data_IF_784807262251
#
_entry.id   IF_784807262251
#
_cell.length_a   1.000
_cell.length_b   1.000
_cell.length_c   1.000
_cell.angle_alpha   90.00
_cell.angle_beta   90.00
_cell.angle_gamma   90.00
#
_symmetry.space_group_name_H-M   'P 1'
#
loop_
_entity.id
_entity.type
_entity.pdbx_description
1 polymer ?
#
# COMPACT_ATOMS: atom_id res chain seq x y z
N UNK A 1 8.22 15.21 1.81
CA UNK A 1 9.07 15.16 2.34
C UNK A 1 8.80 13.82 3.60
N UNK A 2 8.10 13.54 4.34
CA UNK A 2 7.18 13.00 5.14
C UNK A 2 7.54 11.40 4.61
N UNK A 3 6.70 11.79 3.44
CA UNK A 3 6.18 10.08 3.29
C UNK A 3 7.82 9.41 2.61
N UNK A 4 8.57 9.92 2.23
CA UNK A 4 9.74 9.61 1.60
C UNK A 4 10.54 8.63 2.71
N UNK A 5 10.76 9.55 3.98
CA UNK A 5 11.56 8.88 5.24
C UNK A 5 10.55 7.68 5.50
N UNK A 6 9.31 8.16 5.45
CA UNK A 6 8.11 6.84 6.13
C UNK A 6 8.77 5.67 4.97
N UNK A 7 8.67 5.80 4.03
CA UNK A 7 8.74 4.82 2.94
C UNK A 7 10.83 3.84 3.12
N UNK A 8 11.68 5.15 2.96
CA UNK A 8 12.99 4.52 3.68
C UNK A 8 13.05 4.21 4.77
N UNK A 9 12.12 4.45 6.04
CA UNK A 9 12.27 3.74 7.10
C UNK A 9 11.99 2.18 7.39
N UNK A 10 11.32 1.36 6.11
CA UNK A 10 10.69 0.28 6.39
C UNK A 10 9.78 0.36 6.23
N UNK A 11 8.71 1.58 6.68
CA UNK A 11 6.96 1.95 7.00
C UNK A 11 5.96 1.46 5.93
N UNK A 12 4.80 0.80 6.11
CA UNK A 12 3.70 0.40 5.24
C UNK A 12 3.41 2.01 4.87
N UNK A 13 2.90 2.53 4.12
CA UNK A 13 2.21 3.74 3.43
C UNK A 13 0.93 2.90 2.66
N UNK A 14 0.21 3.55 3.21
CA UNK A 14 -1.17 3.43 2.20
C UNK A 14 -1.61 4.79 1.44
N UNK A 15 -2.85 4.36 0.75
CA UNK A 15 -4.00 5.35 -0.11
C UNK A 15 -5.11 5.23 -0.57
N UNK A 16 -5.98 5.73 0.07
CA UNK A 16 -7.56 5.16 -0.18
C UNK A 16 -8.08 5.79 -1.50
N UNK A 17 -8.72 4.46 -2.18
CA UNK A 17 -8.90 4.67 -3.52
C UNK A 17 -10.16 4.28 -3.52
N UNK A 18 -11.30 4.63 -5.06
CA UNK A 18 -12.17 4.06 -5.24
C UNK A 18 -12.23 2.63 -5.21
N UNK A 19 -13.23 2.10 -4.62
CA UNK A 19 -13.21 0.61 -4.57
C UNK A 19 -14.12 0.40 -5.72
N UNK A 20 -13.71 -1.14 -6.61
CA UNK A 20 -14.80 -1.40 -7.48
C UNK A 20 -16.36 -1.62 -7.46
N UNK A 21 -16.43 -1.93 -6.47
CA UNK A 21 -18.26 -1.80 -5.69
C UNK A 21 -18.49 -1.22 -4.48
N UNK A 22 -19.45 -0.87 -4.05
CA UNK A 22 -20.28 -0.23 -3.23
C UNK A 22 -20.15 -0.72 -1.83
N UNK A 23 -19.89 -2.02 -1.30
CA UNK A 23 -20.15 -2.72 -0.16
C UNK A 23 -18.60 -3.06 0.15
N UNK A 24 -17.35 -2.28 -0.79
CA UNK A 24 -16.38 -2.41 -0.51
C UNK A 24 -15.21 -1.49 0.01
N UNK A 25 -14.50 -1.28 0.10
CA UNK A 25 -12.87 -0.37 0.59
C UNK A 25 -11.84 -0.51 0.09
N UNK A 26 -11.35 0.31 -0.96
CA UNK A 26 -10.05 0.23 -1.31
C UNK A 26 -8.97 1.01 -1.46
N UNK A 27 -7.49 0.14 -0.61
CA UNK A 27 -6.57 0.99 -0.83
C UNK A 27 -5.08 0.50 -1.56
N UNK A 28 -4.09 1.39 -1.75
CA UNK A 28 -3.01 1.26 -2.50
C UNK A 28 -2.50 0.71 -1.04
N UNK A 29 -1.45 -0.18 -0.97
CA UNK A 29 -0.50 0.06 -0.13
C UNK A 29 0.82 -0.76 -0.73
N UNK A 30 1.72 0.00 -0.02
CA UNK A 30 3.49 -0.10 -0.72
C UNK A 30 4.18 -0.85 0.95
N UNK A 31 4.69 -2.01 0.60
CA UNK A 31 5.21 -2.16 1.74
C UNK A 31 6.79 -2.73 1.32
N UNK A 32 7.72 -1.61 1.94
CA UNK A 32 9.06 -1.35 1.19
C UNK A 32 9.72 -2.35 1.70
N UNK A 33 10.30 -3.38 1.15
CA UNK A 33 11.43 -4.50 1.65
C UNK A 33 12.46 -3.71 1.79
N UNK A 34 13.02 -4.26 3.11
CA UNK A 34 14.60 -3.64 3.76
C UNK A 34 15.33 -5.34 3.55
N UNK A 35 16.07 -4.67 2.83
CA UNK A 35 17.04 -6.20 2.68
C UNK A 35 18.17 -5.55 3.45
N UNK A 36 19.19 -6.58 4.11
CA UNK A 36 20.49 -5.87 5.05
C UNK A 36 21.41 -5.33 4.24
N UNK A 37 21.31 -5.90 3.28
CA UNK A 37 22.53 -4.72 2.46
C UNK A 37 21.76 -3.07 2.03
N UNK A 38 20.70 -3.22 2.10
CA UNK A 38 20.14 -1.54 2.04
C UNK A 38 20.09 -0.57 2.81
N UNK A 39 20.04 -1.48 4.20
CA UNK A 39 20.64 -0.31 5.01
C UNK A 39 21.89 0.68 4.85
N UNK A 40 23.03 0.34 3.98
CA UNK A 40 23.58 1.17 3.12
C UNK A 40 23.77 1.94 1.99
N UNK A 41 22.85 1.32 1.35
CA UNK A 41 22.32 1.93 -0.11
C UNK A 41 21.05 2.13 -0.42
N UNK A 42 21.01 3.00 -1.55
CA UNK A 42 19.68 3.50 -2.02
C UNK A 42 18.56 2.86 -2.52
N UNK A 43 19.09 1.54 -2.44
CA UNK A 43 18.51 -0.28 -2.76
C UNK A 43 17.70 -0.08 -2.12
N UNK A 44 16.19 -0.05 -2.53
CA UNK A 44 14.62 0.30 -1.83
C UNK A 44 14.03 -0.13 -2.88
N UNK A 45 13.69 -1.51 -2.22
CA UNK A 45 12.56 -1.95 -3.27
C UNK A 45 11.48 -2.08 -2.55
N UNK A 46 10.18 -2.20 -3.49
CA UNK A 46 8.89 -2.16 -2.90
C UNK A 46 7.94 -2.78 -3.49
N UNK A 47 7.03 -3.35 -2.71
CA UNK A 47 5.91 -4.39 -3.18
C UNK A 47 4.50 -3.73 -2.89
N UNK A 48 3.59 -3.40 -4.37
CA UNK A 48 2.61 -2.87 -4.24
C UNK A 48 1.58 -3.59 -4.47
N UNK A 49 0.56 -3.51 -3.51
CA UNK A 49 -0.80 -3.98 -3.65
C UNK A 49 -1.83 -3.14 -4.20
N UNK A 50 -2.93 -3.17 -4.80
CA UNK A 50 -4.44 -2.59 -4.95
C UNK A 50 -5.14 -3.69 -4.37
N UNK A 51 -5.43 -3.13 -3.16
CA UNK A 51 -6.43 -4.20 -2.63
C UNK A 51 -7.85 -3.46 -2.39
N UNK A 52 -8.97 -4.68 -2.02
CA UNK A 52 -10.12 -4.28 -2.01
C UNK A 52 -10.92 -5.08 -0.65
N UNK A 53 -11.21 -4.58 0.28
CA UNK A 53 -11.99 -5.14 1.46
C UNK A 53 -13.57 -5.18 1.35
N UNK A 54 -13.79 -6.27 2.21
CA UNK A 54 -15.48 -5.94 2.26
C UNK A 54 -15.91 -5.55 3.76
N UNK A 55 -16.41 -3.93 3.32
CA UNK A 55 -16.64 -3.27 4.62
C UNK A 55 -17.12 -3.72 5.83
N UNK A 56 -17.81 -4.70 5.68
CA UNK A 56 -18.43 -4.81 6.50
C UNK A 56 -17.18 -5.99 7.51
N UNK A 57 -16.42 -5.71 7.08
CA UNK A 57 -15.42 -6.69 8.12
C UNK A 57 -14.77 -5.85 8.91
N UNK A 58 -14.40 -4.75 7.96
CA UNK A 58 -13.51 -3.70 8.14
C UNK A 58 -14.39 -2.94 9.79
N UNK A 59 -15.83 -2.65 9.79
CA UNK A 59 -16.83 -2.05 10.33
C UNK A 59 -17.50 -2.76 11.53
N UNK A 60 -16.87 -4.11 11.04
CA UNK A 60 -17.53 -5.33 12.63
C UNK A 60 -16.32 -5.07 13.24
N UNK A 61 -14.61 -5.26 12.66
CA UNK A 61 -13.59 -5.25 13.52
C UNK A 61 -13.37 -6.89 13.49
N UNK A 62 -13.71 -7.47 12.40
CA UNK A 62 -13.42 -8.90 11.87
C UNK A 62 -11.42 -8.90 11.15
N UNK A 63 -11.33 -9.97 11.64
CA UNK A 63 -10.11 -10.80 10.89
C UNK A 63 -10.39 -10.68 9.38
N UNK A 64 -9.23 -10.12 8.21
CA UNK A 64 -9.50 -10.00 7.00
C UNK A 64 -8.19 -10.77 6.60
N UNK A 65 -8.30 -11.52 5.41
CA UNK A 65 -7.27 -12.35 4.75
C UNK A 65 -7.70 -12.23 3.49
N UNK A 66 -6.43 -12.87 3.17
CA UNK A 66 -6.78 -13.06 0.97
C UNK A 66 -7.66 -14.06 1.02
N UNK A 67 -8.72 -13.74 0.34
CA UNK A 67 -10.05 -14.86 -0.08
C UNK A 67 -10.98 -14.72 1.20
N UNK A 68 -10.67 -14.35 1.93
CA UNK A 68 -11.62 -14.05 3.20
C UNK A 68 -11.82 -12.88 3.75
N UNK A 69 -12.77 -11.68 2.94
CA UNK A 69 -12.97 -10.55 3.71
C UNK A 69 -11.52 -9.32 2.32
N UNK A 70 -10.57 -10.10 1.90
CA UNK A 70 -10.02 -9.05 1.07
C UNK A 70 -9.58 -9.95 -0.12
N UNK A 71 -9.31 -8.91 -1.07
CA UNK A 71 -8.63 -9.53 -2.44
C UNK A 71 -7.60 -8.55 -3.26
N UNK A 72 -6.21 -9.19 -3.70
CA UNK A 72 -5.71 -8.39 -4.35
C UNK A 72 -6.16 -7.85 -6.05
N UNK A 73 -6.75 -6.77 -6.30
CA UNK A 73 -7.37 -6.69 -7.90
C UNK A 73 -5.79 -6.52 -8.25
N UNK A 74 -4.83 -5.94 -7.86
CA UNK A 74 -3.27 -5.76 -8.89
C UNK A 74 -2.47 -5.55 -7.56
N UNK A 75 -1.12 -6.47 -8.42
CA UNK A 75 0.33 -6.49 -7.62
C UNK A 75 1.30 -5.72 -8.64
N UNK A 76 2.03 -5.15 -7.96
CA UNK A 76 3.59 -4.96 -8.82
C UNK A 76 4.70 -5.26 -7.55
N UNK A 77 5.89 -4.61 -8.72
CA UNK A 77 7.12 -4.90 -7.91
C UNK A 77 8.10 -3.66 -8.29
N UNK A 78 8.51 -3.17 -7.36
CA UNK A 78 9.53 -1.63 -7.94
C UNK A 78 10.72 -1.78 -7.06
N UNK A 79 11.70 -2.06 -7.97
CA UNK A 79 13.03 -2.13 -7.78
C UNK A 79 13.95 -0.85 -6.92
N UNK A 80 13.07 0.01 -7.49
CA UNK A 80 13.57 1.36 -6.46
C UNK A 80 12.73 2.47 -6.70
N UNK A 81 13.00 3.72 -6.35
CA UNK A 81 12.13 5.08 -6.39
C UNK A 81 11.56 5.42 -7.62
N UNK A 82 12.36 5.33 -8.68
CA UNK A 82 11.77 5.64 -9.96
C UNK A 82 10.27 4.63 -10.34
N UNK A 83 11.10 3.49 -10.53
CA UNK A 83 9.68 2.64 -10.74
C UNK A 83 8.87 2.86 -9.77
N UNK A 84 9.04 3.23 -8.67
CA UNK A 84 7.64 2.70 -7.82
C UNK A 84 6.61 3.95 -7.93
N UNK A 85 7.18 5.61 -8.58
CA UNK A 85 6.79 6.30 -9.07
C UNK A 85 5.85 6.01 -10.85
N UNK A 86 6.51 5.34 -11.11
CA UNK A 86 6.08 4.62 -12.96
C UNK A 86 4.86 4.41 -12.25
N UNK A 87 5.30 2.94 -11.26
CA UNK A 87 3.65 2.22 -10.86
C UNK A 87 2.48 2.64 -10.28
N UNK A 88 2.88 3.72 -9.17
CA UNK A 88 2.16 4.64 -9.06
C UNK A 88 1.32 5.85 -9.98
N UNK A 89 2.09 6.27 -11.13
CA UNK A 89 1.78 6.63 -11.84
C UNK A 89 0.79 6.21 -12.79
N UNK A 90 1.01 4.78 -13.37
CA UNK A 90 0.29 4.08 -13.96
C UNK A 90 -1.30 3.48 -13.51
N UNK A 91 -1.04 3.70 -11.96
CA UNK A 91 -2.36 3.26 -11.41
C UNK A 91 -2.84 4.47 -10.91
N UNK A 92 -2.63 5.64 -11.36
CA UNK A 92 -3.29 6.93 -11.29
C UNK A 92 -3.53 7.06 -9.84
N UNK A 93 -2.49 7.21 -9.50
CA UNK A 93 -1.83 7.35 -8.01
C UNK A 93 -1.21 8.68 -7.75
N UNK A 94 -1.46 9.97 -6.84
CA UNK A 94 -0.89 10.48 -6.04
C UNK A 94 -0.33 10.43 -5.23
N UNK A 95 1.01 10.51 -5.00
CA UNK A 95 2.31 10.50 -3.80
C UNK A 95 1.76 10.91 -2.61
N UNK A 96 0.90 12.34 -3.13
CA UNK A 96 0.15 13.17 -1.61
C UNK A 96 -0.96 12.60 -1.11
N UNK A 97 -1.62 11.45 -2.12
CA UNK A 97 -2.82 10.83 -1.19
C UNK A 97 -2.22 9.49 -0.23
N UNK A 98 -0.99 9.53 -0.41
CA UNK A 98 -0.23 8.55 0.50
C UNK A 98 -0.43 8.71 2.03
N UNK A 99 -0.59 8.33 2.64
CA UNK A 99 -0.04 8.17 4.45
C UNK A 99 0.41 7.04 5.34
N UNK A 100 0.00 7.20 6.26
CA UNK A 100 0.67 6.12 7.30
C UNK A 100 -0.67 5.52 7.71
N UNK A 101 -0.14 4.05 7.23
CA UNK A 101 -1.56 3.08 8.04
C UNK A 101 -2.41 3.39 8.93
N UNK A 102 -1.75 3.64 10.42
CA UNK A 102 -1.67 3.56 11.33
C UNK A 102 -3.10 4.67 11.47
N UNK A 103 -2.88 5.84 10.03
CA UNK A 103 -3.48 7.30 10.01
C UNK A 103 -5.26 6.82 9.15
N UNK A 104 -5.42 5.59 9.02
CA UNK A 104 -6.45 5.40 8.47
C UNK A 104 -6.82 4.25 8.88
N UNK A 105 -8.51 3.41 7.95
CA UNK A 105 -8.89 2.71 8.34
C UNK A 105 -8.43 1.67 7.53
N UNK A 106 -7.07 1.23 6.67
CA UNK A 106 -6.13 0.08 6.45
C UNK A 106 -6.07 -1.10 7.50
N UNK A 107 -6.99 -2.40 7.07
CA UNK A 107 -6.65 -3.39 8.20
C UNK A 107 -5.40 -4.19 7.93
N UNK A 108 -4.50 -4.07 9.13
CA UNK A 108 -3.25 -4.10 9.53
C UNK A 108 -3.30 -6.25 10.43
#
# INVERSE_FOLDING_TARGET
>A
MALRTALRRGQLVVAEVPASRPDRRAWIAIYPLQTPAAAATTDQRFNLFHREFEASYIDNGWCVGPGDGMTDVQTAHAQDEVKLNQVLSAWGIDPSQLTYAHRTDYPV
#
